data_IF_228430823115
#
_entry.id   IF_228430823115
#
_cell.length_a   1.000
_cell.length_b   1.000
_cell.length_c   1.000
_cell.angle_alpha   90.00
_cell.angle_beta   90.00
_cell.angle_gamma   90.00
#
_symmetry.space_group_name_H-M   'P 1'
#
loop_
_entity.id
_entity.type
_entity.pdbx_description
1 polymer ?
#
# COMPACT_ATOMS: atom_id res chain seq x y z
N UNK A 1 -0.55 4.80 6.48
CA UNK A 1 -0.34 4.03 7.49
C UNK A 1 -1.09 2.90 7.29
N UNK A 2 -0.28 1.86 6.40
CA UNK A 2 -1.11 0.64 6.26
C UNK A 2 -1.32 -0.19 7.50
N UNK A 3 -2.16 -1.31 7.05
CA UNK A 3 -2.19 -2.28 8.08
C UNK A 3 -2.62 -3.24 7.64
N UNK A 4 -2.75 -4.41 8.07
CA UNK A 4 -3.08 -5.78 7.04
C UNK A 4 -4.35 -6.36 7.33
N UNK A 5 -5.20 -6.77 6.54
CA UNK A 5 -6.44 -7.26 6.88
C UNK A 5 -6.94 -8.24 7.93
N UNK A 6 -6.30 -9.23 8.35
CA UNK A 6 -6.15 -10.17 9.75
C UNK A 6 -5.45 -9.65 10.99
N UNK A 7 -5.28 -7.85 11.05
CA UNK A 7 -4.82 -7.59 12.36
C UNK A 7 -6.06 -7.13 12.97
N UNK A 8 -5.39 -7.88 14.40
CA UNK A 8 -6.95 -7.73 15.63
C UNK A 8 -7.54 -6.31 15.43
N UNK A 9 -7.12 -5.33 15.28
CA UNK A 9 -7.71 -4.18 15.29
C UNK A 9 -7.74 -3.43 13.91
N UNK A 10 -8.31 -3.87 12.67
CA UNK A 10 -8.60 -4.06 11.61
C UNK A 10 -9.98 -3.09 11.63
N UNK A 11 -10.96 -3.17 12.15
CA UNK A 11 -12.17 -2.48 12.68
C UNK A 11 -12.24 -0.98 13.33
N UNK A 12 -11.09 -1.00 13.88
CA UNK A 12 -10.87 0.07 14.47
C UNK A 12 -10.49 0.81 13.80
N UNK A 13 -9.32 0.31 13.21
CA UNK A 13 -8.29 1.27 12.23
C UNK A 13 -9.18 1.56 10.87
N UNK A 14 -10.16 1.02 10.55
CA UNK A 14 -11.28 1.86 9.30
C UNK A 14 -12.22 2.45 9.65
N UNK A 15 -12.64 2.56 11.44
CA UNK A 15 -13.44 3.31 11.86
C UNK A 15 -12.65 4.87 12.23
N UNK A 16 -11.20 4.67 12.43
CA UNK A 16 -10.63 6.42 12.63
C UNK A 16 -10.45 7.49 11.91
N UNK A 17 -11.29 6.86 10.18
CA UNK A 17 -11.16 8.05 9.23
C UNK A 17 -12.78 8.50 9.42
N UNK A 18 -13.49 8.10 10.34
CA UNK A 18 -14.71 9.07 9.88
C UNK A 18 -14.74 10.06 10.96
N UNK A 19 -15.52 11.27 10.25
CA UNK A 19 -15.20 12.47 11.24
C UNK A 19 -16.03 12.59 12.43
N UNK A 20 -17.18 11.78 12.27
CA UNK A 20 -18.22 11.79 13.52
C UNK A 20 -17.69 11.35 14.44
N UNK A 21 -18.10 10.80 15.42
CA UNK A 21 -18.45 10.30 16.87
C UNK A 21 -16.87 10.50 17.88
N UNK A 22 -16.80 10.20 18.79
CA UNK A 22 -15.75 10.44 19.78
C UNK A 22 -14.20 10.83 19.38
N UNK A 23 -14.10 12.40 18.92
CA UNK A 23 -12.88 12.68 18.64
C UNK A 23 -11.41 11.88 19.41
N UNK A 24 -11.62 11.26 20.27
CA UNK A 24 -10.27 10.62 20.48
C UNK A 24 -9.91 9.67 20.12
N UNK A 25 -11.35 8.60 19.36
CA UNK A 25 -10.74 7.40 18.52
C UNK A 25 -10.95 8.01 16.40
N UNK A 26 -10.18 9.01 16.52
CA UNK A 26 -10.17 9.13 15.26
C UNK A 26 -8.61 9.86 14.73
N UNK A 27 -8.48 9.39 13.87
CA UNK A 27 -7.15 10.23 13.14
C UNK A 27 -7.66 10.45 11.78
N UNK A 28 -8.14 12.23 11.41
CA UNK A 28 -8.01 12.77 10.23
C UNK A 28 -7.02 13.01 9.01
N UNK A 29 -5.58 13.52 10.22
CA UNK A 29 -4.64 13.85 9.53
C UNK A 29 -3.25 12.73 8.67
N UNK A 30 -4.37 11.41 9.18
CA UNK A 30 -3.32 10.41 8.16
C UNK A 30 -4.25 9.67 6.77
N UNK A 31 -3.63 9.01 6.17
CA UNK A 31 -3.69 8.56 5.38
C UNK A 31 -3.87 7.07 5.43
N UNK A 32 -4.97 6.09 5.34
CA UNK A 32 -4.83 4.78 6.01
C UNK A 32 -5.18 4.31 4.44
N UNK A 33 -4.40 2.80 4.71
CA UNK A 33 -4.73 1.80 3.98
C UNK A 33 -4.16 0.29 4.59
N UNK A 34 -5.48 -0.44 3.42
CA UNK A 34 -5.24 -1.99 3.94
C UNK A 34 -4.80 -2.78 3.01
N UNK A 35 -3.61 -3.66 3.76
CA UNK A 35 -3.22 -4.44 2.90
C UNK A 35 -3.81 -5.84 2.61
N UNK A 36 -4.74 -5.97 1.38
CA UNK A 36 -5.22 -7.30 1.28
C UNK A 36 -4.82 -8.21 0.56
N UNK A 37 -5.32 -9.71 0.94
CA UNK A 37 -4.07 -10.93 0.56
C UNK A 37 -5.37 -11.99 -0.39
N UNK A 38 -4.90 -12.65 -1.17
CA UNK A 38 -5.64 -13.27 -1.64
C UNK A 38 -6.29 -14.39 -1.29
N UNK A 39 -5.76 -14.55 -0.45
CA UNK A 39 -6.57 -16.02 0.36
C UNK A 39 -8.07 -14.91 1.11
N UNK A 40 -7.96 -13.80 1.39
CA UNK A 40 -9.00 -13.04 1.76
C UNK A 40 -10.26 -12.23 0.54
N UNK A 41 -9.55 -12.29 -0.23
CA UNK A 41 -10.09 -12.37 -1.67
C UNK A 41 -11.26 -13.26 -2.21
N UNK A 42 -10.48 -14.68 -2.08
CA UNK A 42 -11.17 -15.61 -2.29
C UNK A 42 -12.20 -16.11 -1.78
N UNK A 43 -11.98 -16.17 -0.47
CA UNK A 43 -13.50 -16.25 0.56
C UNK A 43 -14.43 -15.17 0.28
N UNK A 44 -14.23 -13.51 0.14
CA UNK A 44 -15.00 -13.08 -0.65
C UNK A 44 -15.56 -13.44 -1.86
N UNK A 45 -15.33 -13.90 -2.76
CA UNK A 45 -15.26 -14.04 -4.32
C UNK A 45 -16.38 -15.48 -4.03
N UNK A 46 -15.99 -16.44 -3.06
CA UNK A 46 -16.52 -17.56 -3.21
C UNK A 46 -18.14 -17.14 -2.46
N UNK A 47 -17.95 -16.18 -1.07
CA UNK A 47 -19.40 -15.66 -0.74
C UNK A 47 -20.25 -15.26 -1.49
N UNK A 48 -20.05 -14.29 -2.46
CA UNK A 48 -20.47 -13.22 -3.95
C UNK A 48 -21.24 -14.86 -4.58
N UNK A 49 -20.67 -16.10 -5.04
CA UNK A 49 -21.64 -16.76 -5.52
C UNK A 49 -21.98 -17.93 -4.74
N UNK A 50 -22.00 -18.75 -3.92
CA UNK A 50 -22.39 -19.38 -2.44
C UNK A 50 -22.76 -18.49 -1.30
N UNK A 51 -23.78 -18.47 -0.87
CA UNK A 51 -24.55 -17.58 0.46
C UNK A 51 -24.62 -18.37 1.32
N UNK A 52 -23.87 -19.84 1.19
CA UNK A 52 -24.08 -20.90 2.33
C UNK A 52 -22.47 -20.33 2.69
N UNK A 53 -21.14 -20.07 1.50
CA UNK A 53 -20.08 -20.55 2.23
C UNK A 53 -19.53 -19.94 3.01
N UNK A 54 -18.80 -20.84 3.94
CA UNK A 54 -18.12 -19.75 5.16
C UNK A 54 -17.23 -19.17 4.68
N UNK A 55 -17.85 -18.22 5.33
CA UNK A 55 -16.59 -16.52 5.39
C UNK A 55 -15.97 -15.96 6.86
N UNK A 56 -15.05 -17.20 7.47
CA UNK A 56 -14.82 -17.05 8.33
C UNK A 56 -13.44 -16.45 8.30
N UNK A 57 -12.92 -15.19 8.82
CA UNK A 57 -11.72 -14.83 8.44
C UNK A 57 -11.34 -14.21 9.95
N UNK A 58 -10.12 -15.02 10.06
CA UNK A 58 -9.63 -14.78 11.35
C UNK A 58 -8.17 -13.72 11.34
N UNK A 59 -8.94 -13.09 12.62
CA UNK A 59 -7.76 -11.96 13.47
C UNK A 59 -6.82 -12.29 13.91
N UNK A 60 -4.98 -11.89 13.75
CA UNK A 60 -3.98 -13.05 13.94
C UNK A 60 -3.45 -11.83 14.53
N UNK A 61 -2.80 -11.91 16.02
CA UNK A 61 -2.31 -11.17 16.68
C UNK A 61 -0.42 -11.14 15.99
N UNK A 62 0.00 -10.31 15.20
CA UNK A 62 1.14 -10.25 14.46
C UNK A 62 2.37 -11.01 15.50
N UNK A 63 1.90 -10.78 16.74
CA UNK A 63 3.18 -10.99 17.59
C UNK A 63 3.66 -12.33 17.87
N UNK A 64 2.39 -12.50 18.39
CA UNK A 64 1.94 -14.49 19.27
C UNK A 64 1.25 -15.04 18.11
N UNK A 65 1.29 -14.66 16.75
CA UNK A 65 0.37 -15.77 16.03
C UNK A 65 -0.92 -16.40 16.23
N UNK A 66 -1.33 -15.85 17.66
CA UNK A 66 -2.68 -16.23 18.67
C UNK A 66 -3.87 -15.77 17.13
N UNK A 67 -4.80 -16.61 17.09
CA UNK A 67 -6.58 -16.15 16.68
C UNK A 67 -6.54 -15.05 17.71
N UNK A 68 -7.22 -14.00 17.38
CA UNK A 68 -8.14 -13.16 18.69
C UNK A 68 -9.40 -13.31 18.37
N UNK A 69 -9.88 -13.52 16.92
CA UNK A 69 -11.42 -13.84 16.94
C UNK A 69 -11.26 -13.90 15.21
N UNK A 70 -12.37 -14.50 15.29
CA UNK A 70 -13.04 -15.29 13.61
C UNK A 70 -14.08 -14.64 13.34
N UNK A 71 -14.14 -13.16 12.20
CA UNK A 71 -14.91 -12.43 11.65
C UNK A 71 -15.73 -12.55 10.48
N UNK A 72 -16.36 -12.36 9.37
CA UNK A 72 -17.19 -12.43 8.08
C UNK A 72 -16.57 -11.56 7.63
N UNK A 73 -15.63 -12.59 6.77
CA UNK A 73 -14.75 -11.61 5.48
C UNK A 73 -15.41 -10.97 4.64
N UNK A 74 -16.90 -11.61 4.38
CA UNK A 74 -17.76 -10.77 3.69
C UNK A 74 -18.43 -9.38 3.93
N UNK A 75 -19.06 -9.32 5.17
CA UNK A 75 -19.00 -7.90 5.95
C UNK A 75 -17.87 -7.02 6.34
N UNK A 76 -16.75 -7.66 6.18
CA UNK A 76 -15.06 -6.62 6.71
C UNK A 76 -15.49 -6.35 5.10
N UNK A 77 -15.47 -6.60 4.16
CA UNK A 77 -15.33 -6.30 2.82
C UNK A 77 -16.08 -5.18 2.35
N UNK A 78 -17.65 -5.37 2.50
CA UNK A 78 -18.63 -4.48 2.36
C UNK A 78 -18.01 -3.01 3.68
N UNK A 79 -17.93 -3.55 4.52
CA UNK A 79 -17.12 -2.01 5.49
C UNK A 79 -16.48 -1.05 5.06
N UNK A 80 -15.11 -1.89 4.29
CA UNK A 80 -14.30 -1.37 3.63
C UNK A 80 -14.86 -0.30 2.68
N UNK A 81 -15.77 -1.47 1.85
CA UNK A 81 -16.24 -0.64 0.24
C UNK A 81 -17.27 0.46 0.92
N UNK A 82 -18.14 0.87 2.27
CA UNK A 82 -19.20 1.45 2.65
C UNK A 82 -17.81 2.85 3.26
N UNK A 83 -16.68 2.56 3.73
CA UNK A 83 -15.68 3.57 4.29
C UNK A 83 -15.44 4.29 2.98
N UNK A 84 -14.79 3.36 2.16
CA UNK A 84 -14.06 4.16 1.06
C UNK A 84 -15.41 4.85 0.13
N UNK A 85 -16.43 4.89 -0.07
CA UNK A 85 -17.73 5.58 -0.85
C UNK A 85 -17.83 7.02 0.25
N UNK A 86 -17.70 6.81 1.74
CA UNK A 86 -17.80 7.46 2.64
C UNK A 86 -17.03 8.91 2.70
N UNK A 87 -15.36 8.25 2.43
CA UNK A 87 -14.32 8.96 3.02
C UNK A 87 -13.26 9.29 2.03
N UNK A 88 -13.14 8.31 1.36
CA UNK A 88 -12.11 8.14 0.02
C UNK A 88 -11.41 7.10 0.62
N UNK A 89 -11.34 6.61 1.90
CA UNK A 89 -10.51 5.69 2.58
C UNK A 89 -10.89 4.51 3.06
N UNK A 90 -10.20 3.34 3.67
CA UNK A 90 -9.03 3.21 3.03
C UNK A 90 -8.25 3.33 1.71
N UNK A 91 -7.05 3.12 1.56
CA UNK A 91 -6.34 2.69 0.23
C UNK A 91 -6.37 0.84 0.38
N UNK A 92 -6.94 0.34 -0.87
CA UNK A 92 -6.84 -1.04 -1.27
C UNK A 92 -5.48 -0.97 -1.55
N UNK A 93 -4.67 -2.15 -0.99
CA UNK A 93 -3.15 -2.42 -1.29
C UNK A 93 -3.29 -4.00 -1.37
N UNK A 94 -3.49 -4.74 -2.69
CA UNK A 94 -3.14 -6.49 -3.33
C UNK A 94 -1.60 -6.79 -3.00
N UNK A 95 -1.52 -7.22 -1.57
CA UNK A 95 0.02 -7.21 -0.87
C UNK A 95 0.66 -8.17 -1.56
N UNK A 96 -0.14 -9.78 -1.87
CA UNK A 96 0.22 -10.42 -2.64
C UNK A 96 0.56 -10.44 -3.97
N UNK A 97 -0.03 -9.62 -4.88
CA UNK A 97 0.11 -9.24 -6.27
C UNK A 97 1.52 -8.49 -6.38
N UNK A 98 1.58 -7.39 -5.33
CA UNK A 98 3.21 -6.88 -5.13
C UNK A 98 4.03 -6.91 -5.00
N UNK A 99 4.10 -8.35 -4.13
CA UNK A 99 5.18 -9.43 -3.64
C UNK A 99 5.80 -10.41 -5.31
N UNK A 100 4.32 -10.73 -5.66
CA UNK A 100 4.48 -11.42 -6.56
C UNK A 100 5.28 -10.90 -8.12
N UNK A 101 4.71 -9.59 -8.23
CA UNK A 101 5.28 -8.81 -9.11
C UNK A 101 6.84 -8.11 -8.97
N UNK A 102 6.86 -8.09 -8.04
CA UNK A 102 8.46 -7.57 -7.59
C UNK A 102 9.11 -8.31 -8.37
N UNK A 103 10.50 -7.61 -8.77
CA UNK A 103 11.51 -8.13 -9.79
C UNK A 103 12.55 -8.99 -9.14
N UNK A 104 12.73 -9.73 -10.53
CA UNK A 104 13.76 -11.17 -9.71
C UNK A 104 14.98 -11.08 -8.63
N UNK A 105 15.50 -9.52 -9.14
CA UNK A 105 16.55 -9.22 -8.09
C UNK A 105 16.85 -8.90 -6.63
N UNK A 106 15.35 -8.23 -6.62
CA UNK A 106 14.51 -8.44 -5.26
C UNK A 106 14.61 -9.53 -4.55
N UNK A 107 13.32 -10.21 -5.45
CA UNK A 107 13.11 -11.59 -4.79
C UNK A 107 14.36 -12.23 -4.66
N UNK A 108 15.13 -12.33 -5.30
CA UNK A 108 16.80 -13.86 -5.12
C UNK A 108 17.54 -13.16 -3.67
N UNK A 109 17.48 -11.89 -3.32
CA UNK A 109 17.33 -11.06 -2.13
C UNK A 109 16.51 -11.32 -0.66
N UNK A 110 15.81 -11.91 -1.27
CA UNK A 110 14.85 -12.40 -0.01
C UNK A 110 13.99 -10.91 1.09
N UNK A 111 13.79 -10.12 -0.45
CA UNK A 111 13.06 -8.56 -0.01
C UNK A 111 11.74 -8.47 -0.09
N UNK A 112 10.99 -7.80 0.74
CA UNK A 112 9.64 -8.34 0.44
C UNK A 112 9.08 -7.00 0.53
N UNK A 113 7.50 -6.55 0.25
CA UNK A 113 7.25 -5.35 0.49
C UNK A 113 5.57 -5.20 1.21
N UNK A 114 5.92 -4.39 2.39
CA UNK A 114 5.05 -4.34 3.12
C UNK A 114 4.27 -3.32 2.97
N UNK A 115 3.88 -2.22 2.41
CA UNK A 115 3.59 -0.95 2.00
C UNK A 115 3.48 -0.40 0.52
N UNK A 116 2.49 0.42 0.35
CA UNK A 116 3.04 1.63 -0.53
C UNK A 116 3.83 2.93 -0.09
N UNK A 117 4.00 3.96 -0.99
CA UNK A 117 3.75 5.05 -0.58
C UNK A 117 2.43 6.01 -0.38
N UNK A 118 1.72 7.17 -0.23
CA UNK A 118 1.01 7.77 0.08
C UNK A 118 0.08 7.91 -1.66
N UNK A 119 0.24 8.10 -2.46
CA UNK A 119 -0.02 8.38 -3.79
C UNK A 119 -0.39 6.62 -4.01
N UNK A 120 0.55 5.81 -3.53
CA UNK A 120 -0.16 4.35 -4.08
C UNK A 120 0.71 3.87 -5.45
N UNK A 121 1.52 4.91 -5.98
CA UNK A 121 2.13 4.29 -7.29
C UNK A 121 3.32 4.01 -6.88
N UNK A 122 4.06 4.08 -6.03
CA UNK A 122 5.15 3.52 -5.82
C UNK A 122 5.46 2.43 -4.91
N UNK A 123 6.00 1.20 -4.74
CA UNK A 123 5.61 -0.37 -4.56
C UNK A 123 7.22 -0.67 -4.10
N UNK A 124 8.06 -0.08 -3.28
CA UNK A 124 9.18 -0.55 -2.71
C UNK A 124 9.44 -1.32 -1.45
N UNK A 125 10.25 -2.79 -1.58
CA UNK A 125 10.57 -2.66 -0.29
C UNK A 125 11.23 -2.45 0.19
N UNK A 126 10.87 -2.14 2.19
CA UNK A 126 11.77 -1.64 2.94
C UNK A 126 11.59 -2.37 4.01
N UNK A 127 13.24 -2.37 4.83
CA UNK A 127 13.10 -3.08 6.19
C UNK A 127 14.26 -2.00 7.11
N UNK A 128 14.27 -2.46 8.48
CA UNK A 128 15.37 -1.89 9.17
C UNK A 128 16.75 -1.99 8.49
N UNK A 129 17.30 -2.04 7.58
CA UNK A 129 18.15 -2.20 6.60
C UNK A 129 17.84 -1.26 5.72
N UNK A 130 16.64 -1.06 5.01
CA UNK A 130 16.85 -0.70 3.58
C UNK A 130 15.57 0.42 3.73
N UNK A 131 16.20 1.44 3.54
CA UNK A 131 15.18 2.51 2.85
C UNK A 131 14.62 2.69 1.33
N UNK A 132 13.22 2.96 1.44
CA UNK A 132 12.72 3.12 0.07
C UNK A 132 13.03 4.16 -0.21
N UNK A 133 13.26 4.95 -1.29
CA UNK A 133 13.67 6.33 -2.07
C UNK A 133 13.52 6.85 -3.36
N UNK A 134 12.16 7.74 -3.67
CA UNK A 134 11.73 7.87 -5.01
C UNK A 134 12.24 9.72 -5.25
N UNK A 135 12.68 9.67 -6.41
CA UNK A 135 12.70 10.78 -7.53
C UNK A 135 11.70 11.25 -8.34
N UNK A 136 11.34 12.47 -8.42
CA UNK A 136 9.78 12.21 -8.74
C UNK A 136 10.21 13.57 -9.92
N UNK A 137 9.53 13.53 -11.14
CA UNK A 137 9.75 14.51 -12.15
C UNK A 137 8.28 14.25 -13.03
N UNK A 138 7.57 15.48 -13.46
CA UNK A 138 6.39 15.18 -14.31
C UNK A 138 6.65 16.26 -15.60
N UNK A 139 6.13 15.54 -16.77
CA UNK A 139 6.15 16.57 -18.00
C UNK A 139 4.40 17.00 -17.86
N UNK A 140 4.59 18.68 -18.22
CA UNK A 140 3.36 19.21 -18.37
C UNK A 140 2.70 18.65 -20.03
N UNK A 141 2.04 18.48 -19.82
CA UNK A 141 0.83 17.97 -21.56
C UNK A 141 0.92 18.76 -22.41
N UNK A 142 0.14 20.04 -21.64
CA UNK A 142 0.08 21.31 -22.29
C UNK A 142 1.49 21.30 -23.69
N UNK A 143 2.23 21.48 -22.97
CA UNK A 143 3.38 21.74 -24.17
C UNK A 143 3.90 20.41 -25.07
N UNK A 144 2.93 19.25 -25.02
CA UNK A 144 3.24 18.06 -25.86
C UNK A 144 4.06 18.36 -27.04
N UNK A 145 3.33 18.98 -28.07
CA UNK A 145 3.84 20.13 -29.15
C UNK A 145 5.32 19.82 -29.67
N UNK A 146 5.53 20.69 -28.54
CA UNK A 146 6.92 21.48 -28.42
C UNK A 146 7.98 20.14 -28.09
N UNK A 147 7.97 19.58 -26.83
CA UNK A 147 8.59 18.88 -26.04
C UNK A 147 9.11 17.06 -27.15
N UNK A 148 8.23 16.93 -27.81
CA UNK A 148 8.31 15.50 -27.99
C UNK A 148 8.74 15.77 -29.40
N UNK A 149 8.65 16.80 -30.61
CA UNK A 149 9.86 16.90 -31.08
C UNK A 149 10.95 16.65 -30.46
N UNK A 150 11.67 16.56 -29.20
CA UNK A 150 13.07 17.27 -29.11
C UNK A 150 13.47 15.23 -28.60
N UNK A 151 13.92 14.82 -29.84
CA UNK A 151 14.05 13.38 -29.68
C UNK A 151 14.91 12.85 -28.06
N UNK A 152 15.60 13.53 -27.32
CA UNK A 152 16.38 13.19 -26.27
C UNK A 152 15.72 13.64 -24.84
N UNK A 153 14.58 14.59 -25.16
CA UNK A 153 14.20 15.08 -24.08
C UNK A 153 13.38 13.96 -23.04
N UNK A 154 12.85 13.40 -23.14
CA UNK A 154 12.32 11.97 -22.32
C UNK A 154 13.77 11.22 -22.26
N UNK A 155 14.46 10.90 -22.25
CA UNK A 155 16.00 10.44 -21.66
C UNK A 155 16.68 11.06 -20.93
N UNK A 156 16.56 12.30 -21.78
CA UNK A 156 17.84 13.70 -20.45
C UNK A 156 16.95 13.59 -19.18
N UNK A 157 15.86 13.52 -19.68
CA UNK A 157 14.85 14.12 -18.37
C UNK A 157 14.90 12.47 -17.00
N UNK A 158 15.38 11.25 -17.42
CA UNK A 158 15.24 10.24 -16.72
C UNK A 158 16.65 10.10 -16.43
N UNK A 159 17.39 10.14 -17.26
CA UNK A 159 19.19 10.52 -17.08
C UNK A 159 19.16 11.32 -15.71
N UNK A 160 18.59 12.93 -16.16
CA UNK A 160 18.82 13.55 -14.97
C UNK A 160 18.13 12.92 -13.20
N UNK A 161 17.21 12.47 -13.59
CA UNK A 161 16.19 11.87 -12.16
C UNK A 161 17.52 10.55 -11.22
N UNK A 162 17.86 9.90 -12.17
CA UNK A 162 18.76 8.86 -11.82
C UNK A 162 20.56 9.62 -11.74
N UNK A 163 20.65 10.50 -11.82
CA UNK A 163 21.66 11.20 -11.75
C UNK A 163 21.29 11.66 -10.13
N UNK A 164 20.15 12.52 -9.91
CA UNK A 164 20.06 12.91 -8.70
C UNK A 164 19.74 11.42 -7.84
N UNK A 165 19.19 10.68 -8.21
CA UNK A 165 19.33 9.27 -7.28
C UNK A 165 20.65 9.04 -6.68
N UNK A 166 21.69 9.43 -7.60
CA UNK A 166 23.47 9.00 -7.50
C UNK A 166 23.63 10.10 -6.45
N UNK A 167 23.59 11.26 -6.34
CA UNK A 167 23.91 12.76 -5.77
C UNK A 167 23.28 12.49 -4.34
N UNK A 168 22.23 11.94 -4.36
CA UNK A 168 21.19 11.09 -3.27
C UNK A 168 22.24 10.09 -2.15
N UNK A 169 22.74 9.28 -3.17
CA UNK A 169 23.55 8.12 -2.30
C UNK A 169 24.31 8.21 -2.20
N UNK A 170 24.99 9.14 -2.55
CA UNK A 170 26.47 9.61 -1.75
C UNK A 170 26.44 10.57 -0.62
N UNK A 171 25.70 11.20 -1.00
CA UNK A 171 25.75 12.43 0.15
C UNK A 171 24.42 12.17 1.21
N UNK A 172 23.96 11.66 1.11
CA UNK A 172 22.76 11.48 2.18
C UNK A 172 23.51 11.03 3.43
N UNK A 173 23.09 11.45 4.89
CA UNK A 173 23.39 10.88 5.61
C UNK A 173 23.18 9.57 6.50
N UNK A 174 24.24 8.85 7.13
CA UNK A 174 24.64 7.54 6.90
C UNK A 174 22.95 6.71 7.65
N UNK A 175 22.80 7.62 8.27
CA UNK A 175 21.37 6.63 8.81
C UNK A 175 20.27 6.85 7.94
N UNK A 176 20.42 7.06 6.67
CA UNK A 176 19.60 7.43 5.11
C UNK A 176 19.93 6.42 4.30
N UNK A 177 21.15 6.35 4.15
CA UNK A 177 22.22 5.03 3.88
C UNK A 177 22.05 4.10 3.67
N UNK A 178 20.98 3.63 4.95
CA UNK A 178 20.98 2.13 5.02
C UNK A 178 20.33 0.91 4.02
#
# INVERSE_FOLDING_TARGET
TYLDISHPDVLMFLEMRKPTGDPNMRCLNLHHGINITDNFMKIVERCMTDPNADDGWNLIDPNSGLIRETVSAKELWQKILELRMETGEPYIHYIDTSNREMKDFQKEKGLKIHQSNLCSEIILPTNEQRTAVCCLSSVNLEYYDAWSRQPLFLKDVAEMLDNVLTFFIENAPNEVKR
#
